data_IF_997670451622
#
_entry.id   IF_997670451622
#
_cell.length_a   1.000
_cell.length_b   1.000
_cell.length_c   1.000
_cell.angle_alpha   90.00
_cell.angle_beta   90.00
_cell.angle_gamma   90.00
#
_symmetry.space_group_name_H-M   'P 1'
#
loop_
_entity.id
_entity.type
_entity.pdbx_description
1 polymer ?
#
# COMPACT_ATOMS: atom_id res chain seq x y z
N UNK A 1 4.15 38.99 -4.33
CA UNK A 1 4.82 37.84 -5.43
C UNK A 1 3.36 36.80 -4.90
N UNK A 2 3.04 36.25 -6.11
CA UNK A 2 1.90 35.58 -6.17
C UNK A 2 2.65 34.31 -6.10
N UNK A 3 2.13 33.12 -5.08
CA UNK A 3 2.78 32.32 -4.26
C UNK A 3 2.39 31.23 -5.72
N UNK A 4 3.14 30.46 -6.63
CA UNK A 4 2.90 29.41 -7.67
C UNK A 4 2.78 28.12 -6.31
N UNK A 5 1.40 28.03 -5.91
CA UNK A 5 1.16 26.99 -4.97
C UNK A 5 1.47 26.11 -6.72
N UNK A 6 2.31 24.54 -6.13
CA UNK A 6 2.68 23.34 -7.13
C UNK A 6 0.46 22.90 -7.19
N UNK A 7 0.40 22.95 -8.56
CA UNK A 7 -0.78 22.45 -8.77
C UNK A 7 -0.86 21.10 -9.07
N UNK A 8 -1.02 20.50 -7.75
CA UNK A 8 -1.74 18.07 -8.57
C UNK A 8 -1.93 17.78 -9.26
N UNK A 9 -1.55 17.64 -10.40
CA UNK A 9 -2.09 17.31 -11.77
C UNK A 9 -3.75 16.69 -11.64
N UNK A 10 -3.93 16.17 -10.81
CA UNK A 10 -5.24 15.53 -10.20
C UNK A 10 -6.42 16.55 -10.59
N UNK A 11 -5.88 17.78 -9.04
CA UNK A 11 -6.60 19.19 -8.74
C UNK A 11 -6.71 20.01 -9.96
N UNK A 12 -6.09 19.99 -11.20
CA UNK A 12 -6.46 20.85 -12.18
C UNK A 12 -7.27 20.33 -13.17
N UNK A 13 -7.94 19.24 -13.02
CA UNK A 13 -9.09 18.62 -13.39
C UNK A 13 -10.48 18.12 -12.73
N UNK A 14 -10.06 18.65 -11.74
CA UNK A 14 -11.03 18.06 -10.76
C UNK A 14 -11.77 19.47 -9.33
N UNK A 15 -11.11 20.38 -9.67
CA UNK A 15 -11.44 21.58 -8.67
C UNK A 15 -11.90 22.55 -9.38
N UNK A 16 -13.39 22.67 -9.12
CA UNK A 16 -14.64 23.54 -10.07
C UNK A 16 -14.05 25.20 -10.41
N UNK A 17 -12.90 25.38 -9.67
CA UNK A 17 -12.30 26.59 -9.60
C UNK A 17 -11.19 27.01 -10.71
N UNK A 18 -10.68 25.59 -11.12
CA UNK A 18 -9.84 25.61 -12.20
C UNK A 18 -10.03 25.64 -13.51
N UNK A 19 -9.29 26.16 -14.78
CA UNK A 19 -9.89 26.08 -15.91
C UNK A 19 -10.35 24.52 -16.87
N UNK A 20 -9.78 23.92 -16.40
CA UNK A 20 -9.77 22.41 -17.41
C UNK A 20 -10.66 21.18 -16.04
N UNK A 21 -11.94 22.23 -15.34
CA UNK A 21 -12.78 21.41 -14.50
C UNK A 21 -13.28 20.86 -15.33
N UNK A 22 -13.15 19.27 -15.39
CA UNK A 22 -14.44 17.67 -16.07
C UNK A 22 -14.03 18.24 -17.89
N UNK A 23 -12.48 18.46 -17.94
CA UNK A 23 -12.20 18.40 -19.31
C UNK A 23 -10.98 17.02 -19.46
N UNK A 24 -10.94 16.59 -18.58
CA UNK A 24 -10.57 14.89 -18.59
C UNK A 24 -11.63 14.15 -17.80
N UNK A 25 -10.92 12.69 -18.21
CA UNK A 25 -12.19 11.33 -17.41
C UNK A 25 -11.18 10.87 -16.28
N UNK A 26 -11.76 10.68 -14.93
CA UNK A 26 -11.18 9.91 -13.89
C UNK A 26 -11.40 8.48 -14.29
N UNK A 27 -10.63 7.75 -14.55
CA UNK A 27 -10.31 6.49 -14.93
C UNK A 27 -9.48 5.72 -13.79
N UNK A 28 -10.31 5.33 -12.64
CA UNK A 28 -10.18 4.16 -11.48
C UNK A 28 -9.71 3.25 -11.98
N UNK A 29 -8.12 3.06 -11.71
CA UNK A 29 -7.42 2.26 -12.18
C UNK A 29 -7.21 1.30 -10.75
N UNK A 30 -8.06 -0.24 -10.90
CA UNK A 30 -8.17 -1.35 -10.01
C UNK A 30 -6.90 -2.31 -9.86
N UNK A 31 -6.50 -3.03 -8.73
CA UNK A 31 -5.63 -4.08 -8.79
C UNK A 31 -5.53 -4.76 -9.89
N UNK A 32 -4.19 -5.77 -10.26
CA UNK A 32 -4.35 -6.59 -11.68
C UNK A 32 -5.47 -7.64 -11.12
N UNK A 33 -6.63 -8.37 -11.88
CA UNK A 33 -7.00 -8.91 -12.13
C UNK A 33 -6.54 -10.65 -11.70
N UNK A 34 -6.61 -11.01 -10.36
CA UNK A 34 -6.42 -12.03 -10.06
C UNK A 34 -5.94 -13.45 -10.39
N UNK A 35 -7.20 -14.35 -11.64
CA UNK A 35 -6.95 -14.86 -12.15
C UNK A 35 -5.69 -14.84 -13.23
N UNK A 36 -6.19 -13.67 -13.63
CA UNK A 36 -5.07 -13.66 -15.16
C UNK A 36 -3.49 -13.27 -14.41
N UNK A 37 -3.49 -12.68 -13.57
CA UNK A 37 -2.36 -12.03 -12.75
C UNK A 37 -1.46 -13.43 -12.68
N UNK A 38 -2.13 -14.94 -11.99
CA UNK A 38 -1.88 -16.22 -11.47
C UNK A 38 -1.31 -16.93 -12.35
N UNK A 39 -2.19 -17.10 -13.59
CA UNK A 39 -2.01 -17.36 -15.21
C UNK A 39 -0.28 -16.86 -16.08
N UNK A 40 -0.29 -15.71 -15.59
CA UNK A 40 0.50 -15.10 -15.89
C UNK A 40 1.82 -15.07 -15.51
N UNK A 41 1.66 -15.25 -14.25
CA UNK A 41 3.01 -15.72 -13.36
C UNK A 41 3.31 -16.92 -13.60
N UNK A 42 2.69 -17.91 -13.27
CA UNK A 42 3.02 -19.61 -14.01
C UNK A 42 3.71 -19.60 -15.34
N UNK A 43 2.69 -19.03 -16.11
CA UNK A 43 3.71 -19.05 -17.41
C UNK A 43 4.55 -18.65 -17.78
N UNK A 44 4.96 -17.04 -17.17
CA UNK A 44 6.43 -16.47 -17.01
C UNK A 44 7.35 -17.57 -16.81
N UNK A 45 7.23 -18.40 -15.06
CA UNK A 45 8.21 -19.12 -14.49
C UNK A 45 8.59 -20.66 -15.47
N UNK A 46 7.56 -20.73 -16.35
CA UNK A 46 8.04 -21.89 -17.15
C UNK A 46 8.54 -21.86 -18.22
N UNK A 47 8.07 -20.23 -18.74
CA UNK A 47 9.19 -20.21 -20.21
C UNK A 47 10.94 -19.88 -20.04
N UNK A 48 11.25 -19.40 -18.51
CA UNK A 48 12.20 -19.41 -18.08
C UNK A 48 12.82 -20.62 -17.39
N UNK A 49 11.97 -21.62 -17.57
CA UNK A 49 12.58 -23.09 -17.14
C UNK A 49 12.40 -23.39 -15.86
N UNK A 50 11.52 -22.53 -14.74
CA UNK A 50 11.19 -22.40 -13.65
C UNK A 50 10.02 -23.47 -13.19
N UNK A 51 9.57 -22.92 -11.91
CA UNK A 51 8.18 -23.84 -11.55
C UNK A 51 7.70 -22.72 -10.43
N UNK A 52 6.66 -22.35 -10.56
CA UNK A 52 6.02 -21.90 -8.91
C UNK A 52 4.23 -22.12 -9.21
N UNK A 53 4.22 -22.98 -8.40
CA UNK A 53 2.83 -23.13 -7.72
C UNK A 53 1.89 -22.63 -7.89
N UNK A 54 0.44 -22.83 -7.78
CA UNK A 54 -0.35 -22.05 -7.72
C UNK A 54 -0.98 -21.54 -6.65
N UNK A 55 -0.58 -22.20 -5.57
CA UNK A 55 -0.55 -21.63 -4.04
C UNK A 55 0.54 -21.00 -3.67
N UNK A 56 1.79 -20.74 -4.16
CA UNK A 56 2.92 -20.18 -3.99
C UNK A 56 2.53 -18.82 -5.06
N UNK A 57 2.54 -18.73 -5.99
CA UNK A 57 1.80 -17.61 -6.65
C UNK A 57 0.87 -16.94 -6.25
N UNK A 58 -0.50 -17.53 -5.57
CA UNK A 58 -1.51 -16.70 -4.71
C UNK A 58 -0.51 -16.24 -3.54
N UNK A 59 0.05 -17.22 -3.10
CA UNK A 59 1.05 -16.29 -1.22
C UNK A 59 1.54 -14.81 -2.04
N UNK A 60 2.36 -15.10 -3.33
CA UNK A 60 2.77 -13.97 -3.66
C UNK A 60 1.56 -12.60 -3.91
N UNK A 61 0.54 -13.25 -4.80
CA UNK A 61 -0.40 -12.31 -4.82
C UNK A 61 -1.12 -11.59 -4.03
N UNK A 62 -1.32 -12.44 -2.50
CA UNK A 62 -1.87 -11.75 -1.29
C UNK A 62 -0.83 -11.10 -0.90
N UNK A 63 0.21 -11.14 -0.43
CA UNK A 63 1.38 -10.71 0.18
C UNK A 63 1.55 -9.23 -0.08
N UNK A 64 1.29 -8.85 -1.62
CA UNK A 64 1.91 -7.83 -2.39
C UNK A 64 -0.13 -7.24 -2.86
N UNK A 65 -1.07 -7.69 -2.86
CA UNK A 65 -2.43 -7.33 -3.02
C UNK A 65 -2.65 -7.00 -4.41
N UNK A 66 -2.13 -7.57 -5.27
CA UNK A 66 -2.23 -7.52 -6.51
C UNK A 66 -1.87 -6.55 -7.61
N UNK A 67 -1.09 -5.60 -6.60
CA UNK A 67 -0.44 -4.19 -6.84
C UNK A 67 0.63 -4.61 -8.18
N UNK A 68 0.46 -4.02 -9.29
CA UNK A 68 1.66 -4.42 -10.77
C UNK A 68 2.99 -4.27 -10.25
N UNK A 69 3.27 -3.06 -9.43
CA UNK A 69 4.98 -2.59 -9.02
C UNK A 69 5.55 -3.89 -8.57
N UNK A 70 4.66 -4.09 -7.02
CA UNK A 70 5.10 -4.98 -6.32
C UNK A 70 5.03 -6.57 -6.52
N UNK A 71 4.33 -6.63 -7.36
CA UNK A 71 4.48 -8.35 -8.53
C UNK A 71 5.09 -8.35 -9.13
N UNK A 72 5.81 -7.11 -9.62
CA UNK A 72 6.95 -7.36 -10.80
C UNK A 72 8.23 -7.67 -9.92
N UNK A 73 8.38 -6.54 -9.07
CA UNK A 73 9.62 -6.59 -8.30
C UNK A 73 10.02 -7.79 -7.56
N UNK A 74 8.73 -8.04 -6.83
CA UNK A 74 8.45 -9.68 -5.62
C UNK A 74 9.37 -10.82 -7.24
N UNK A 75 8.68 -10.85 -8.08
CA UNK A 75 8.80 -11.97 -8.87
C UNK A 75 10.48 -11.56 -9.49
N UNK A 76 10.71 -10.19 -9.80
CA UNK A 76 11.97 -10.28 -9.95
C UNK A 76 13.36 -10.88 -9.26
N UNK A 77 13.03 -10.35 -8.22
CA UNK A 77 13.86 -10.76 -7.44
C UNK A 77 13.59 -12.39 -6.77
N UNK A 78 12.61 -13.06 -6.41
CA UNK A 78 12.46 -14.31 -6.25
C UNK A 78 13.35 -15.33 -7.75
N UNK A 79 13.02 -14.60 -8.91
CA UNK A 79 13.79 -14.98 -10.01
C UNK A 79 15.10 -15.36 -9.92
N UNK A 80 15.91 -14.45 -9.48
CA UNK A 80 17.51 -14.36 -9.27
C UNK A 80 18.39 -15.16 -8.27
N UNK A 81 16.75 -15.72 -7.26
CA UNK A 81 17.45 -16.39 -6.36
C UNK A 81 17.21 -17.97 -6.57
N UNK A 82 16.35 -17.87 -7.27
CA UNK A 82 16.02 -19.45 -7.36
C UNK A 82 16.18 -20.39 -8.76
N UNK A 83 16.51 -21.53 -8.70
CA UNK A 83 17.21 -21.96 -9.87
C UNK A 83 16.11 -22.97 -10.53
N UNK A 84 15.30 -23.35 -10.07
CA UNK A 84 14.48 -24.46 -10.52
C UNK A 84 13.09 -24.52 -9.61
N UNK A 85 12.54 -24.57 -9.38
CA UNK A 85 11.48 -24.75 -8.25
C UNK A 85 10.92 -23.49 -7.18
N UNK A 86 9.87 -22.49 -6.73
CA UNK A 86 9.84 -21.57 -5.91
C UNK A 86 9.84 -22.60 -4.52
N UNK A 87 9.56 -22.31 -3.59
CA UNK A 87 9.59 -23.21 -1.65
C UNK A 87 8.92 -21.71 -1.72
N UNK A 88 8.17 -22.02 -0.36
CA UNK A 88 7.87 -20.99 0.53
C UNK A 88 8.65 -20.28 1.54
N UNK A 89 9.90 -20.94 1.50
CA UNK A 89 11.05 -20.14 2.19
C UNK A 89 11.53 -18.84 1.76
N UNK A 90 11.36 -19.20 0.12
CA UNK A 90 12.07 -18.25 -1.10
C UNK A 90 11.52 -17.32 -0.94
N UNK A 91 10.01 -17.80 -1.20
CA UNK A 91 8.43 -16.66 -0.46
C UNK A 91 9.20 -15.63 0.67
N UNK A 92 9.43 -15.99 1.71
CA UNK A 92 9.52 -15.40 2.65
C UNK A 92 10.82 -14.70 2.88
N UNK A 93 11.95 -15.05 2.02
CA UNK A 93 13.27 -14.66 2.02
C UNK A 93 13.17 -13.28 0.92
N UNK A 94 12.36 -13.45 -0.15
CA UNK A 94 11.94 -12.04 -1.06
C UNK A 94 11.44 -11.33 -0.75
N UNK A 95 10.10 -11.71 0.17
CA UNK A 95 9.24 -10.69 0.61
C UNK A 95 10.07 -9.93 1.75
N UNK A 96 11.22 -9.94 2.41
CA UNK A 96 12.23 -9.34 3.02
C UNK A 96 12.97 -8.69 2.35
N UNK A 97 13.40 -8.95 1.02
CA UNK A 97 14.44 -8.14 0.08
C UNK A 97 13.36 -7.13 -0.68
N UNK A 98 12.21 -7.28 -0.64
CA UNK A 98 11.19 -6.60 -1.08
C UNK A 98 11.28 -5.70 -0.52
N UNK A 99 10.67 -5.93 1.06
CA UNK A 99 10.46 -4.36 1.60
C UNK A 99 11.85 -3.82 2.35
N UNK A 100 13.52 -4.45 2.60
CA UNK A 100 14.35 -3.90 2.57
C UNK A 100 14.69 -2.26 1.09
N UNK A 101 14.34 -3.01 -0.04
CA UNK A 101 14.21 -2.08 -1.59
C UNK A 101 13.20 -1.14 -1.23
N UNK A 102 12.73 -0.96 -0.41
CA UNK A 102 11.91 0.29 -0.22
C UNK A 102 11.99 1.56 1.10
N UNK A 103 13.03 0.72 2.04
CA UNK A 103 13.36 1.28 3.32
C UNK A 103 13.63 2.45 2.92
N UNK A 104 14.50 2.99 2.38
CA UNK A 104 15.02 4.49 2.08
C UNK A 104 13.14 5.61 1.61
N UNK A 105 12.72 4.73 0.91
CA UNK A 105 11.18 5.74 0.83
C UNK A 105 10.31 5.72 2.01
N UNK A 106 10.21 4.61 2.40
CA UNK A 106 9.18 4.33 3.53
C UNK A 106 9.62 5.19 4.33
N UNK A 107 11.18 5.39 5.03
CA UNK A 107 11.67 5.94 5.99
C UNK A 107 11.39 7.74 5.96
N UNK A 108 11.26 8.15 4.76
CA UNK A 108 11.66 9.20 3.77
C UNK A 108 9.87 9.58 4.27
N UNK A 109 9.06 9.01 3.73
CA UNK A 109 7.35 8.95 4.45
C UNK A 109 7.53 9.62 5.82
N UNK A 110 7.69 8.46 6.38
CA UNK A 110 7.59 8.87 7.90
C UNK A 110 8.60 9.86 8.43
N UNK A 111 9.50 10.10 7.73
CA UNK A 111 10.42 11.82 8.75
C UNK A 111 9.44 12.91 7.81
N UNK A 112 8.49 12.76 7.19
CA UNK A 112 7.42 14.23 6.72
C UNK A 112 5.92 13.90 7.83
N UNK A 113 5.71 13.20 8.81
CA UNK A 113 5.13 12.74 9.47
C UNK A 113 4.82 13.25 11.00
N UNK A 114 4.22 13.66 11.84
CA UNK A 114 4.08 14.02 12.99
C UNK A 114 4.31 12.63 13.84
N UNK A 115 4.20 12.45 15.28
CA UNK A 115 4.37 11.43 15.98
C UNK A 115 2.49 10.88 16.02
N UNK A 116 1.57 11.88 15.96
CA UNK A 116 0.28 11.55 16.16
C UNK A 116 -0.36 10.74 14.59
N UNK A 117 0.33 11.17 13.42
CA UNK A 117 0.42 10.16 12.26
C UNK A 117 0.65 9.20 12.52
N UNK A 118 1.59 8.97 12.16
CA UNK A 118 2.66 7.99 12.64
C UNK A 118 2.04 6.54 13.18
N UNK A 119 1.78 7.50 14.69
CA UNK A 119 0.77 6.35 15.80
C UNK A 119 -0.76 5.98 15.03
N UNK A 120 -1.11 6.88 14.10
CA UNK A 120 -2.78 6.57 13.75
C UNK A 120 -2.32 5.31 12.73
N UNK A 121 -1.46 5.83 11.90
CA UNK A 121 -1.26 5.01 10.62
C UNK A 121 -0.65 3.34 10.95
N UNK A 122 0.32 3.42 12.00
CA UNK A 122 0.76 2.31 12.53
C UNK A 122 -0.28 1.54 12.99
N UNK A 123 -1.38 2.24 13.93
CA UNK A 123 -2.59 1.51 14.40
C UNK A 123 -3.42 0.68 12.62
N UNK A 124 -3.51 1.08 11.87
CA UNK A 124 -4.14 1.26 10.68
C UNK A 124 -3.72 0.34 10.27
N UNK A 125 -2.50 0.05 10.00
CA UNK A 125 -1.82 -1.26 9.41
C UNK A 125 -1.75 -2.27 10.34
N UNK A 126 -1.93 -2.32 11.33
CA UNK A 126 -2.14 -3.60 12.11
C UNK A 126 -3.45 -4.21 12.02
N UNK A 127 -4.60 -2.90 12.25
CA UNK A 127 -5.88 -3.43 12.52
C UNK A 127 -6.51 -2.35 11.88
N UNK A 128 -7.03 -2.60 10.72
CA UNK A 128 -7.63 -2.31 9.70
C UNK A 128 -9.13 -1.68 10.46
N UNK A 129 -9.34 -1.12 10.45
CA UNK A 129 -11.19 -0.45 11.34
C UNK A 129 -11.95 0.46 10.87
N UNK A 130 -13.40 0.21 10.70
CA UNK A 130 -14.24 1.17 11.14
C UNK A 130 -14.77 2.23 12.08
N UNK A 131 -14.11 1.72 13.59
CA UNK A 131 -14.32 2.24 14.81
C UNK A 131 -13.50 2.73 14.93
N UNK A 132 -12.66 3.66 14.24
CA UNK A 132 -11.81 4.49 14.68
C UNK A 132 -11.77 5.52 16.09
N UNK A 133 -12.83 6.05 16.36
CA UNK A 133 -13.13 6.42 17.54
C UNK A 133 -14.19 5.75 18.48
N UNK A 134 -13.90 4.52 18.56
CA UNK A 134 -14.35 3.50 19.77
C UNK A 134 -13.24 3.51 20.74
N UNK A 135 -13.61 3.51 21.91
CA UNK A 135 -12.81 4.00 23.24
C UNK A 135 -11.53 2.63 23.21
N UNK A 136 -12.22 1.27 23.06
CA UNK A 136 -11.54 0.18 23.19
C UNK A 136 -10.08 0.77 22.14
N UNK A 137 -10.50 0.88 20.80
CA UNK A 137 -9.65 1.18 19.60
C UNK A 137 -8.38 2.30 20.30
N UNK A 138 -9.44 3.63 20.25
CA UNK A 138 -8.31 4.29 20.65
C UNK A 138 -7.33 4.18 21.99
N UNK A 139 -7.85 3.68 23.26
CA UNK A 139 -7.03 3.26 24.12
C UNK A 139 -6.33 2.26 24.00
N UNK A 140 -6.20 1.06 23.25
CA UNK A 140 -5.70 -0.17 22.44
C UNK A 140 -4.18 0.28 22.07
N UNK A 141 -4.49 1.84 20.82
CA UNK A 141 -3.59 2.05 19.94
C UNK A 141 -3.00 3.48 20.37
N UNK A 142 -3.37 4.49 21.64
CA UNK A 142 -2.81 5.22 22.25
C UNK A 142 -2.90 6.89 21.09
N UNK A 143 -4.37 6.81 20.27
CA UNK A 143 -4.51 7.88 19.89
C UNK A 143 -5.21 8.69 19.66
N UNK A 144 -5.17 9.53 21.05
CA UNK A 144 -5.20 10.50 22.11
C UNK A 144 -6.90 11.01 22.01
N UNK A 145 -7.03 12.15 21.01
CA UNK A 145 -8.09 12.73 21.35
C UNK A 145 -9.09 12.39 20.08
N UNK A 146 -9.61 12.45 20.03
CA UNK A 146 -11.26 12.52 18.62
C UNK A 146 -10.72 13.44 17.53
N UNK A 147 -10.25 14.98 17.74
CA UNK A 147 -9.81 16.13 16.94
C UNK A 147 -8.48 15.84 16.58
N UNK A 148 -7.67 14.68 17.24
CA UNK A 148 -6.29 15.07 16.99
C UNK A 148 -6.18 13.92 16.17
N UNK A 149 -7.62 12.93 15.75
CA UNK A 149 -7.31 11.55 15.05
C UNK A 149 -7.66 12.35 13.75
N UNK A 150 -9.12 13.10 13.74
CA UNK A 150 -9.46 13.94 12.38
C UNK A 150 -8.26 14.69 11.86
N UNK A 151 -7.37 15.33 12.01
CA UNK A 151 -6.57 16.18 11.81
C UNK A 151 -5.62 15.11 11.30
N UNK A 152 -5.11 14.18 12.11
CA UNK A 152 -4.39 12.65 11.58
C UNK A 152 -4.44 12.31 9.71
N UNK A 153 -6.42 12.00 10.23
CA UNK A 153 -7.03 11.02 8.81
C UNK A 153 -6.91 12.11 7.59
N UNK A 154 -7.12 13.23 7.60
CA UNK A 154 -7.26 14.35 6.62
C UNK A 154 -5.97 14.96 6.12
N UNK A 155 -4.71 14.56 7.24
CA UNK A 155 -3.50 14.77 6.48
C UNK A 155 -2.43 13.48 6.15
N UNK A 156 -3.02 12.28 6.21
CA UNK A 156 -2.76 11.26 6.10
C UNK A 156 -3.47 11.00 4.35
N UNK A 157 -4.84 10.54 4.58
CA UNK A 157 -5.03 10.95 3.18
C UNK A 157 -5.23 11.48 2.08
N UNK A 158 -4.84 13.01 2.81
CA UNK A 158 -3.96 13.98 1.27
C UNK A 158 -2.89 13.66 0.88
N UNK A 159 -2.19 12.61 2.03
CA UNK A 159 -0.77 12.44 1.40
C UNK A 159 -1.10 10.72 0.83
N UNK A 160 -1.98 10.32 0.49
CA UNK A 160 -2.39 8.74 -0.24
C UNK A 160 -1.89 7.65 0.27
N UNK A 161 -1.71 7.90 1.88
CA UNK A 161 -1.43 6.82 2.09
C UNK A 161 -2.13 5.95 3.61
N UNK A 162 -3.26 6.36 3.52
CA UNK A 162 -4.49 5.61 3.86
C UNK A 162 -5.76 5.58 2.95
N UNK A 163 -6.68 5.07 3.13
CA UNK A 163 -8.39 5.33 2.26
C UNK A 163 -8.91 4.54 3.18
N UNK A 164 -10.58 5.17 3.02
CA UNK A 164 -11.65 4.54 3.31
C UNK A 164 -12.58 3.69 2.56
N UNK A 165 -12.77 2.38 2.67
CA UNK A 165 -13.54 1.41 1.86
C UNK A 165 -15.33 2.31 1.68
N UNK A 166 -15.79 2.69 0.87
CA UNK A 166 -16.84 3.27 0.88
C UNK A 166 -17.96 2.55 1.25
N UNK A 167 -18.41 1.51 1.20
CA UNK A 167 -19.16 0.24 1.76
C UNK A 167 -18.61 -0.20 2.83
N UNK A 168 -17.92 -0.47 3.46
CA UNK A 168 -17.69 -1.27 4.47
C UNK A 168 -17.49 0.10 5.46
N UNK A 169 -17.12 0.85 5.11
CA UNK A 169 -16.30 1.92 6.11
C UNK A 169 -14.94 2.01 6.82
N UNK A 170 -14.26 0.90 6.66
CA UNK A 170 -13.45 0.27 7.06
C UNK A 170 -12.26 1.27 6.52
N UNK A 171 -11.45 2.13 7.31
CA UNK A 171 -9.86 2.79 6.74
C UNK A 171 -8.87 1.52 7.22
N UNK A 172 -7.48 1.40 5.92
CA UNK A 172 -6.68 0.63 5.65
C UNK A 172 -5.42 1.89 4.94
N UNK A 173 -4.27 1.29 5.45
CA UNK A 173 -2.98 1.88 4.65
C UNK A 173 -3.46 1.53 3.03
N UNK A 174 -3.05 2.53 2.35
CA UNK A 174 -3.11 2.27 0.79
C UNK A 174 -2.19 1.11 0.35
N UNK A 175 -0.33 1.43 0.59
CA UNK A 175 0.23 0.37 0.30
C UNK A 175 0.52 -0.92 1.12
N UNK A 176 0.19 -2.27 0.45
CA UNK A 176 0.82 -3.62 1.27
C UNK A 176 2.13 -3.56 1.37
N UNK A 177 2.90 -3.49 1.09
CA UNK A 177 4.29 -3.32 1.17
C UNK A 177 4.71 -2.30 2.38
N UNK A 178 4.08 -1.01 2.67
CA UNK A 178 4.48 -0.36 3.46
C UNK A 178 3.52 -0.27 4.66
N UNK A 179 2.31 -1.31 4.49
CA UNK A 179 1.81 -1.59 5.82
C UNK A 179 2.72 -3.01 6.21
N UNK A 180 2.94 -3.68 5.27
CA UNK A 180 3.99 -5.40 6.10
C UNK A 180 5.12 -4.27 7.13
N UNK A 181 5.61 -3.89 6.40
CA UNK A 181 6.79 -2.48 7.31
C UNK A 181 6.42 -2.18 8.02
N UNK A 182 5.52 -1.46 8.16
CA UNK A 182 5.40 -0.79 9.68
C UNK A 182 4.47 -1.94 10.49
N UNK A 183 4.00 -2.84 10.42
CA UNK A 183 3.83 -4.09 11.42
C UNK A 183 5.12 -4.32 11.96
N UNK A 184 6.42 -4.81 10.82
CA UNK A 184 7.17 -5.53 11.04
C UNK A 184 8.07 -4.53 11.91
N UNK A 185 8.40 -3.45 11.79
CA UNK A 185 9.19 -2.37 12.56
C UNK A 185 8.10 -2.54 13.97
N UNK A 186 7.34 -2.66 15.03
CA UNK A 186 7.13 -2.58 15.91
C UNK A 186 6.68 -0.99 16.71
N UNK A 187 6.07 -0.32 15.74
CA UNK A 187 6.28 1.07 15.74
C UNK A 187 4.26 1.10 16.49
#
# INVERSE_FOLDING_TARGET
>A
MRSVEAVNGYDIFNDRKRPFFQSALNYELQPLPYKDLICFIIAQFEIAGKRISVENAAGISKLVSNHPYYMQKFCFFLYEEIDKEVTQKDIIATNQVVMESEQVVFESILQGLTTKQITLLSALAREPTAKLYSASYMSQYNLGSTGGIQQSLDSLSKKDLIEKNHETGVWTVVDPIFKNWLIKMSL
#
